data_IF_811254417339
#
_entry.id   IF_811254417339
#
_cell.length_a   1.000
_cell.length_b   1.000
_cell.length_c   1.000
_cell.angle_alpha   90.00
_cell.angle_beta   90.00
_cell.angle_gamma   90.00
#
_symmetry.space_group_name_H-M   'P 1'
#
loop_
_entity.id
_entity.type
_entity.pdbx_description
1 polymer ?
#
# COMPACT_ATOMS: atom_id res chain seq x y z
N UNK A 1 25.73 -37.74 -9.79
CA UNK A 1 24.20 -37.36 -10.14
C UNK A 1 23.15 -37.29 -9.49
N UNK A 2 22.10 -38.48 -9.17
CA UNK A 2 21.22 -38.76 -8.35
C UNK A 2 21.51 -38.10 -6.46
N UNK A 3 22.64 -38.25 -6.36
CA UNK A 3 23.14 -37.28 -4.66
C UNK A 3 22.47 -35.86 -4.55
N UNK A 4 23.37 -35.70 -5.80
CA UNK A 4 22.38 -33.72 -5.77
C UNK A 4 21.56 -33.87 -6.09
N UNK A 5 20.58 -34.06 -6.62
CA UNK A 5 18.99 -34.18 -6.73
C UNK A 5 18.55 -34.73 -5.21
N UNK A 6 19.31 -35.72 -5.04
CA UNK A 6 18.24 -35.67 -3.01
C UNK A 6 18.75 -34.61 -2.62
N UNK A 7 19.61 -33.79 -2.36
CA UNK A 7 20.16 -33.02 -1.29
C UNK A 7 19.38 -31.99 -1.95
N UNK A 8 19.37 -31.41 -3.00
CA UNK A 8 17.98 -30.72 -3.84
C UNK A 8 17.15 -30.93 -3.23
N UNK A 9 16.41 -31.78 -3.08
CA UNK A 9 14.84 -31.97 -2.72
C UNK A 9 14.82 -32.01 -1.45
N UNK A 10 15.60 -32.08 -0.54
CA UNK A 10 15.75 -32.22 1.32
C UNK A 10 15.89 -30.82 1.11
N UNK A 11 16.92 -29.70 0.85
CA UNK A 11 16.73 -28.47 1.05
C UNK A 11 15.40 -27.79 0.79
N UNK A 12 14.85 -28.43 -0.53
CA UNK A 12 13.32 -27.55 -0.82
C UNK A 12 12.36 -27.85 0.62
N UNK A 13 12.45 -29.19 0.83
CA UNK A 13 11.38 -29.90 2.22
C UNK A 13 11.67 -28.66 3.06
N UNK A 14 13.06 -28.26 4.26
CA UNK A 14 13.66 -27.61 4.53
C UNK A 14 12.77 -26.27 4.92
N UNK A 15 12.75 -25.80 3.43
CA UNK A 15 12.51 -24.22 3.60
C UNK A 15 10.96 -24.37 3.53
N UNK A 16 10.49 -24.68 2.55
CA UNK A 16 8.73 -25.16 2.86
C UNK A 16 8.30 -25.41 4.44
N UNK A 17 8.89 -25.96 4.91
CA UNK A 17 8.37 -26.48 6.57
C UNK A 17 8.77 -25.15 7.30
N UNK A 18 9.30 -24.47 6.44
CA UNK A 18 9.36 -22.89 7.53
C UNK A 18 8.40 -21.87 8.21
N UNK A 19 7.73 -22.07 6.81
CA UNK A 19 6.20 -20.77 6.36
C UNK A 19 5.14 -21.48 7.61
N UNK A 20 5.10 -20.44 8.21
CA UNK A 20 4.24 -20.52 9.44
C UNK A 20 3.08 -19.03 8.69
N UNK A 21 2.33 -20.05 8.40
CA UNK A 21 1.26 -18.82 8.37
C UNK A 21 0.57 -17.90 9.13
N UNK A 22 0.24 -16.85 8.97
CA UNK A 22 0.31 -15.26 9.80
C UNK A 22 -1.11 -15.46 9.81
N UNK A 23 -1.45 -15.16 11.12
CA UNK A 23 -3.31 -15.15 11.10
C UNK A 23 -3.74 -13.95 10.62
N UNK A 24 -4.70 -13.86 9.53
CA UNK A 24 -5.55 -13.01 9.35
C UNK A 24 -6.40 -12.64 10.27
N UNK A 25 -6.51 -11.35 10.97
CA UNK A 25 -7.56 -10.36 11.95
C UNK A 25 -8.50 -10.11 11.23
N UNK A 26 -9.82 -10.33 10.74
CA UNK A 26 -10.58 -9.33 9.92
C UNK A 26 -11.24 -8.93 11.11
N UNK A 27 -11.74 -7.51 10.08
CA UNK A 27 -11.45 -6.25 11.16
C UNK A 27 -12.90 -5.47 10.77
N UNK A 28 -14.35 -6.57 9.85
CA UNK A 28 -15.53 -6.22 9.24
C UNK A 28 -16.57 -6.72 10.19
N UNK A 29 -16.71 -6.33 11.46
CA UNK A 29 -17.88 -6.13 12.10
C UNK A 29 -17.88 -4.72 12.98
N UNK A 30 -18.24 -3.83 12.12
CA UNK A 30 -18.83 -2.15 12.86
C UNK A 30 -20.03 -1.76 11.90
N UNK A 31 -21.27 -2.73 12.26
CA UNK A 31 -22.20 -2.42 11.87
C UNK A 31 -22.96 -1.88 13.00
N UNK A 32 -23.25 -0.40 12.94
CA UNK A 32 -24.40 0.17 13.67
C UNK A 32 -24.01 2.09 13.89
N UNK A 33 -24.97 2.37 12.60
CA UNK A 33 -25.38 3.67 12.97
C UNK A 33 -25.00 4.46 14.17
N UNK A 34 -24.36 5.59 14.11
CA UNK A 34 -24.58 6.89 14.42
C UNK A 34 -23.99 8.33 13.59
N UNK A 35 -25.47 8.78 13.48
CA UNK A 35 -25.46 10.08 13.14
C UNK A 35 -24.82 11.13 14.38
N UNK A 36 -24.65 12.11 13.54
CA UNK A 36 -23.85 13.17 14.09
C UNK A 36 -23.21 12.82 15.85
N UNK A 37 -22.40 14.13 15.59
CA UNK A 37 -21.54 14.72 16.78
C UNK A 37 -21.75 14.27 18.09
N UNK A 38 -20.51 13.27 19.13
CA UNK A 38 -20.39 13.37 20.50
C UNK A 38 -19.57 12.17 20.82
N UNK A 39 -17.84 12.69 20.09
CA UNK A 39 -16.76 11.75 20.87
C UNK A 39 -16.46 12.89 21.91
N UNK A 40 -16.55 12.54 23.40
CA UNK A 40 -16.47 12.95 24.34
C UNK A 40 -14.75 12.73 25.16
N UNK A 41 -14.04 13.39 24.49
CA UNK A 41 -12.20 13.01 25.33
C UNK A 41 -11.94 14.00 26.22
N UNK A 42 -11.68 13.91 27.05
CA UNK A 42 -10.95 15.03 28.27
C UNK A 42 -10.06 13.92 28.69
N UNK A 43 -8.58 14.16 29.36
CA UNK A 43 -7.83 14.93 29.37
C UNK A 43 -6.20 14.59 29.45
N UNK A 44 -5.38 14.67 29.24
CA UNK A 44 -4.18 14.45 29.47
C UNK A 44 -3.07 14.58 28.27
N UNK A 45 -2.29 15.93 28.03
CA UNK A 45 -1.38 15.50 26.86
C UNK A 45 -1.05 15.99 25.56
N UNK A 46 -1.54 16.70 25.19
CA UNK A 46 -2.30 16.91 23.40
C UNK A 46 -1.68 18.11 22.91
N UNK A 47 -0.09 17.58 22.76
CA UNK A 47 0.66 18.45 22.25
C UNK A 47 1.30 17.97 21.00
N UNK A 48 1.75 16.22 20.90
CA UNK A 48 2.44 15.89 20.03
C UNK A 48 1.60 14.72 18.65
N UNK A 49 0.33 14.73 18.92
CA UNK A 49 -0.45 13.94 18.00
C UNK A 49 -1.35 14.53 17.09
N UNK A 50 -1.81 15.88 17.32
CA UNK A 50 -2.54 17.10 16.61
C UNK A 50 -1.51 17.54 15.35
N UNK A 51 -0.10 17.62 15.84
CA UNK A 51 0.68 18.00 15.01
C UNK A 51 0.75 16.88 13.53
N UNK A 52 0.74 15.60 14.15
CA UNK A 52 1.10 14.25 13.13
C UNK A 52 -0.37 14.35 11.97
N UNK A 53 -1.85 14.49 12.89
CA UNK A 53 -3.12 14.93 11.84
C UNK A 53 -2.77 15.47 10.97
N UNK A 54 -2.52 16.79 11.81
CA UNK A 54 -2.34 18.15 10.91
C UNK A 54 -1.39 17.78 9.28
N UNK A 55 -0.32 17.83 10.07
CA UNK A 55 0.84 17.58 8.90
C UNK A 55 0.32 16.51 7.86
N UNK A 56 0.04 15.09 8.25
CA UNK A 56 -0.56 14.49 7.25
C UNK A 56 -2.07 14.86 6.34
N UNK A 57 -2.65 15.74 6.65
CA UNK A 57 -3.76 16.17 5.79
C UNK A 57 -3.43 17.66 5.22
N UNK A 58 -2.43 18.61 5.31
CA UNK A 58 -2.26 19.47 5.27
C UNK A 58 -0.96 19.70 3.70
N UNK A 59 -0.51 18.32 3.43
CA UNK A 59 0.06 18.38 2.86
C UNK A 59 -0.72 18.21 1.19
N UNK A 60 -1.60 19.14 1.02
CA UNK A 60 -2.24 18.77 -0.28
C UNK A 60 -1.35 19.18 -1.73
N UNK A 61 -1.09 17.81 -1.84
CA UNK A 61 -0.45 17.48 -3.12
C UNK A 61 0.59 17.78 -3.94
N UNK A 62 1.63 17.21 -3.79
CA UNK A 62 3.02 17.09 -4.14
C UNK A 62 2.69 16.11 -5.49
N UNK A 63 2.03 15.14 -5.49
CA UNK A 63 1.94 13.90 -6.40
C UNK A 63 0.70 13.47 -6.31
N UNK A 64 0.38 12.91 -7.77
CA UNK A 64 -1.00 12.18 -7.46
C UNK A 64 -1.44 10.68 -6.79
N UNK A 65 -2.00 10.11 -6.28
CA UNK A 65 -1.91 9.08 -5.24
C UNK A 65 -2.36 7.70 -6.50
N UNK A 66 -1.67 6.43 -6.59
CA UNK A 66 -2.17 5.05 -6.75
C UNK A 66 -3.62 5.10 -7.16
N UNK A 67 -3.86 4.99 -8.17
CA UNK A 67 -5.35 4.89 -8.97
C UNK A 67 -6.19 6.38 -9.09
N UNK A 68 -5.34 7.61 -9.01
CA UNK A 68 -5.44 9.14 -9.55
C UNK A 68 -4.91 9.15 -10.78
N UNK A 69 -6.19 10.16 -11.49
CA UNK A 69 -5.90 10.62 -12.37
C UNK A 69 -4.41 11.46 -12.83
N UNK A 70 -3.68 11.57 -13.94
CA UNK A 70 -2.41 11.85 -14.61
C UNK A 70 -2.49 12.50 -15.83
N UNK A 71 -3.55 12.83 -16.23
CA UNK A 71 -3.69 12.94 -17.39
C UNK A 71 -2.74 13.81 -18.12
N UNK A 72 -2.88 15.01 -17.55
CA UNK A 72 -2.21 16.40 -17.94
C UNK A 72 -0.93 16.65 -17.21
N UNK A 73 -0.54 15.37 -16.01
CA UNK A 73 0.52 15.63 -15.45
C UNK A 73 1.18 14.23 -15.36
N UNK A 74 1.83 13.48 -16.38
CA UNK A 74 2.27 12.42 -16.17
C UNK A 74 3.44 11.87 -15.63
N UNK A 75 4.20 12.99 -14.73
CA UNK A 75 5.47 12.65 -14.02
C UNK A 75 4.87 13.15 -12.36
N UNK A 76 3.81 13.61 -11.95
CA UNK A 76 3.28 13.87 -10.52
C UNK A 76 2.58 12.76 -10.47
N UNK A 77 2.89 11.36 -10.46
CA UNK A 77 2.75 10.43 -9.70
C UNK A 77 3.40 9.97 -8.57
N UNK A 78 3.34 9.50 -7.35
CA UNK A 78 3.87 9.26 -5.83
C UNK A 78 4.77 8.25 -6.47
N UNK A 79 5.57 8.32 -5.22
CA UNK A 79 6.80 7.32 -5.32
C UNK A 79 6.30 6.15 -5.40
N UNK A 80 7.41 5.19 -6.35
CA UNK A 80 7.28 4.07 -7.07
C UNK A 80 5.94 3.77 -7.27
N UNK A 81 5.22 5.06 -8.38
CA UNK A 81 4.37 4.80 -9.15
C UNK A 81 4.27 5.55 -10.18
N UNK A 82 4.15 5.42 -11.32
CA UNK A 82 3.59 5.63 -12.74
C UNK A 82 2.49 6.07 -13.81
N UNK A 83 2.81 6.90 -14.38
CA UNK A 83 1.43 7.32 -15.06
C UNK A 83 1.03 6.77 -16.23
N UNK A 84 -0.18 5.71 -16.42
CA UNK A 84 -0.16 4.83 -17.32
C UNK A 84 -1.86 5.17 -18.28
N UNK A 85 -1.89 4.88 -19.49
CA UNK A 85 -2.97 5.75 -20.41
C UNK A 85 -3.55 4.29 -21.43
N UNK A 86 -4.67 3.88 -21.49
CA UNK A 86 -4.92 3.49 -22.78
C UNK A 86 -4.72 3.82 -23.78
N UNK A 87 -5.02 2.72 -24.81
CA UNK A 87 -3.97 2.89 -26.00
C UNK A 87 -4.65 4.20 -26.62
N UNK A 88 -5.63 4.90 -26.28
CA UNK A 88 -5.61 6.13 -27.09
C UNK A 88 -5.20 7.26 -26.87
N UNK A 89 -4.09 7.01 -25.62
CA UNK A 89 -3.69 8.09 -24.66
C UNK A 89 -4.60 8.80 -23.83
N UNK A 90 -5.67 8.33 -23.27
CA UNK A 90 -7.00 8.97 -22.42
C UNK A 90 -6.77 8.10 -21.22
N UNK A 91 -7.57 8.67 -20.09
CA UNK A 91 -8.04 7.94 -18.65
C UNK A 91 -6.70 7.49 -18.31
N UNK A 92 -5.87 8.11 -18.22
CA UNK A 92 -4.11 8.14 -17.53
C UNK A 92 -4.74 8.23 -15.91
N UNK A 93 -3.86 6.76 -15.83
CA UNK A 93 -3.69 7.01 -14.26
C UNK A 93 -2.66 6.32 -13.19
N UNK A 94 -2.17 6.55 -12.37
CA UNK A 94 -0.90 6.33 -11.76
C UNK A 94 -1.27 4.97 -11.04
N UNK A 95 -0.18 3.85 -11.48
CA UNK A 95 0.18 2.93 -11.28
C UNK A 95 1.26 2.29 -10.73
N UNK A 96 1.10 1.12 -10.34
CA UNK A 96 2.46 0.78 -9.69
C UNK A 96 3.91 0.24 -10.62
N UNK A 97 4.29 0.60 -10.57
CA UNK A 97 5.44 0.12 -10.99
C UNK A 97 5.67 -1.22 -11.36
N UNK A 98 5.99 -1.83 -12.73
CA UNK A 98 5.99 -3.05 -12.73
C UNK A 98 6.87 -4.02 -12.66
N UNK A 99 6.53 -5.09 -12.21
CA UNK A 99 8.02 -6.17 -11.30
C UNK A 99 9.29 -5.83 -12.92
N UNK A 100 9.00 -5.61 -13.43
CA UNK A 100 9.81 -5.39 -15.27
C UNK A 100 10.56 -4.05 -14.77
N UNK A 101 10.32 -3.41 -13.99
CA UNK A 101 11.08 -2.04 -14.24
C UNK A 101 12.34 -1.46 -13.15
N UNK A 102 12.39 -2.66 -12.43
CA UNK A 102 13.57 -2.65 -11.34
C UNK A 102 14.74 -3.20 -11.73
N UNK A 103 14.61 -4.21 -12.94
CA UNK A 103 15.96 -4.74 -13.15
C UNK A 103 16.03 -3.95 -15.17
N UNK A 104 16.87 -3.03 -14.83
CA UNK A 104 17.24 -2.45 -16.12
C UNK A 104 18.85 -2.66 -16.53
#
# INVERSE_FOLDING_TARGET
MKNKIIFSFLIVCLLCGSIKANPYYDLDEIDDQTTDLKGNYHYGGADNYVQDILQNTVDKRACVRRGGNCDHRPNDCCFNSSCRCNLWGSNCRCQRMGLFQKWG
#
